data_IF_855015467065
#
_entry.id   IF_855015467065
#
_cell.length_a   1.000
_cell.length_b   1.000
_cell.length_c   1.000
_cell.angle_alpha   90.00
_cell.angle_beta   90.00
_cell.angle_gamma   90.00
#
_symmetry.space_group_name_H-M   'P 1'
#
loop_
_entity.id
_entity.type
_entity.pdbx_description
1 polymer ?
#
# COMPACT_ATOMS: atom_id res chain seq x y z
N UNK A 1 -23.16 -6.18 -22.09
CA UNK A 1 -22.75 -6.81 -20.81
C UNK A 1 -21.72 -6.36 -20.08
N UNK A 2 -22.28 -5.61 -18.98
CA UNK A 2 -21.22 -5.04 -18.04
C UNK A 2 -20.84 -6.01 -17.06
N UNK A 3 -18.97 -6.18 -17.02
CA UNK A 3 -18.32 -7.28 -16.31
C UNK A 3 -18.81 -6.54 -14.74
N UNK A 4 -19.27 -7.21 -13.66
CA UNK A 4 -19.35 -7.13 -12.54
C UNK A 4 -18.07 -7.65 -11.87
N UNK A 5 -16.99 -6.64 -12.20
CA UNK A 5 -15.86 -7.09 -11.47
C UNK A 5 -16.19 -7.22 -9.67
N UNK A 6 -16.48 -7.97 -9.35
CA UNK A 6 -17.11 -8.09 -8.02
C UNK A 6 -14.95 -8.37 -6.89
N UNK A 7 -14.55 -7.05 -7.08
CA UNK A 7 -13.40 -6.81 -6.30
C UNK A 7 -14.04 -6.74 -5.31
N UNK A 8 -13.40 -8.32 -4.27
CA UNK A 8 -13.85 -7.84 -2.76
C UNK A 8 -13.02 -7.08 -2.19
N UNK A 9 -14.17 -6.13 -1.91
CA UNK A 9 -13.63 -4.85 -0.94
C UNK A 9 -12.94 -5.13 0.03
N UNK A 10 -11.50 -5.08 0.44
CA UNK A 10 -10.82 -5.60 1.38
C UNK A 10 -10.78 -4.05 2.50
N UNK A 11 -10.62 -4.40 3.65
CA UNK A 11 -10.56 -3.11 4.39
C UNK A 11 -9.08 -3.37 5.16
N UNK A 12 -8.22 -1.98 5.04
CA UNK A 12 -6.90 -2.29 5.85
C UNK A 12 -7.01 -2.74 7.22
N UNK A 13 -5.92 -3.77 7.58
CA UNK A 13 -5.95 -4.18 8.41
C UNK A 13 -5.47 -3.10 9.80
N UNK A 14 -4.99 -2.03 9.38
CA UNK A 14 -4.22 -1.36 10.54
C UNK A 14 -4.93 0.14 10.62
N UNK A 15 -5.63 1.09 9.68
CA UNK A 15 -6.82 1.54 10.04
C UNK A 15 -8.14 1.24 9.82
N UNK A 16 -8.62 0.40 9.46
CA UNK A 16 -9.84 0.27 9.28
C UNK A 16 -10.56 0.88 8.08
N UNK A 17 -9.80 1.54 7.32
CA UNK A 17 -10.32 2.50 6.31
C UNK A 17 -10.57 1.10 5.22
N UNK A 18 -11.76 1.16 4.29
CA UNK A 18 -11.84 0.56 3.12
C UNK A 18 -12.50 0.59 1.97
N UNK A 19 -13.55 -0.02 1.18
CA UNK A 19 -12.94 0.07 0.20
C UNK A 19 -12.04 -0.19 -1.40
N UNK A 20 -11.00 -0.50 -0.44
CA UNK A 20 -9.83 -1.08 -1.45
C UNK A 20 -10.13 -2.38 -2.49
N UNK A 21 -9.21 -2.29 -3.47
CA UNK A 21 -9.22 -4.01 -4.07
C UNK A 21 -8.04 -4.36 -3.80
N UNK A 22 -7.13 -5.44 -3.74
CA UNK A 22 -6.12 -5.92 -3.91
C UNK A 22 -5.13 -5.26 -3.58
N UNK A 23 -5.25 -4.33 -5.08
CA UNK A 23 -3.99 -3.76 -5.61
C UNK A 23 -3.89 -2.34 -4.78
N UNK A 24 -4.88 -1.92 -4.46
CA UNK A 24 -5.64 -0.53 -3.67
C UNK A 24 -4.81 -0.55 -2.30
N UNK A 25 -4.95 -1.80 -1.45
CA UNK A 25 -4.68 -2.04 -0.65
C UNK A 25 -2.93 -1.80 -0.30
N UNK A 26 -2.50 -2.81 -1.30
CA UNK A 26 -1.40 -2.57 -1.61
C UNK A 26 -0.21 -1.34 -1.38
N UNK A 27 -1.49 -0.16 -2.73
CA UNK A 27 -1.00 1.01 -2.65
C UNK A 27 -1.43 1.90 -1.56
N UNK A 28 -2.55 1.89 -0.72
CA UNK A 28 -2.24 2.13 0.84
C UNK A 28 -1.38 2.10 1.61
N UNK A 29 -0.58 0.62 1.57
CA UNK A 29 -0.02 0.11 2.89
C UNK A 29 1.46 0.35 2.18
N UNK A 30 2.20 0.49 0.99
CA UNK A 30 3.30 1.08 0.43
C UNK A 30 3.55 1.72 -0.63
N UNK A 31 2.17 2.77 -0.65
CA UNK A 31 2.18 3.57 -1.83
C UNK A 31 2.91 5.05 -1.49
N UNK A 32 2.97 5.91 -2.12
CA UNK A 32 3.70 7.27 -2.03
C UNK A 32 2.35 8.23 -1.50
N UNK A 33 1.43 8.50 -2.55
CA UNK A 33 0.73 9.52 -2.47
C UNK A 33 -0.15 9.72 -0.53
N UNK A 34 -0.87 8.42 -0.83
CA UNK A 34 -1.01 8.38 0.84
C UNK A 34 -1.12 6.69 1.80
N UNK A 35 0.00 7.15 2.17
CA UNK A 35 0.14 5.63 2.92
C UNK A 35 -0.33 5.56 3.95
N UNK A 36 -0.80 4.35 4.59
CA UNK A 36 -1.61 3.97 5.84
C UNK A 36 -0.62 4.52 7.14
N UNK A 37 -0.99 5.26 7.83
CA UNK A 37 -0.08 5.84 8.74
C UNK A 37 0.03 5.07 10.05
N UNK A 38 -1.41 4.19 10.37
CA UNK A 38 -1.12 3.29 11.20
C UNK A 38 -0.23 1.88 10.86
N UNK A 39 -0.15 1.90 9.90
CA UNK A 39 1.17 0.73 9.23
C UNK A 39 2.16 1.35 9.48
N UNK A 40 2.48 2.51 9.15
CA UNK A 40 3.66 3.48 9.32
C UNK A 40 4.17 3.45 10.35
N UNK A 41 3.31 3.74 11.74
CA UNK A 41 3.54 3.72 13.31
C UNK A 41 3.87 2.23 13.53
N UNK A 42 3.65 1.17 12.97
CA UNK A 42 4.23 -0.17 13.31
C UNK A 42 5.05 -0.24 12.87
N UNK A 43 5.60 0.19 11.28
CA UNK A 43 7.64 -0.20 11.08
C UNK A 43 8.70 0.41 12.10
N UNK A 44 9.85 -0.15 11.92
CA UNK A 44 10.42 -0.10 12.82
C UNK A 44 11.38 1.24 11.74
N UNK A 45 12.13 2.04 11.91
CA UNK A 45 12.79 2.83 11.22
C UNK A 45 13.58 2.16 10.71
N UNK A 46 14.45 0.74 10.54
CA UNK A 46 15.30 0.14 9.61
C UNK A 46 14.08 -0.57 8.64
N UNK A 47 12.94 -0.62 8.87
CA UNK A 47 12.03 -0.98 7.95
C UNK A 47 11.13 0.01 6.55
N UNK A 48 11.15 1.21 7.58
CA UNK A 48 10.77 2.21 6.69
C UNK A 48 11.75 2.32 5.76
N UNK A 49 13.00 2.57 6.47
CA UNK A 49 14.60 2.96 5.36
C UNK A 49 14.17 1.82 4.43
N UNK A 50 14.27 0.58 4.33
CA UNK A 50 13.78 -0.68 3.48
C UNK A 50 13.05 -0.28 2.63
N UNK A 51 12.02 0.02 2.80
CA UNK A 51 10.79 -0.11 1.82
C UNK A 51 10.84 1.33 1.22
N UNK A 52 11.78 2.26 1.59
CA UNK A 52 11.55 3.61 1.17
C UNK A 52 12.85 3.74 -0.21
N UNK A 53 13.47 2.68 0.03
CA UNK A 53 15.50 1.92 -0.63
C UNK A 53 14.66 1.06 -1.78
N UNK A 54 13.93 0.19 -1.38
CA UNK A 54 13.44 -1.03 -2.25
C UNK A 54 13.02 -0.58 -3.54
N UNK A 55 11.80 0.84 -3.55
CA UNK A 55 11.20 1.66 -4.09
C UNK A 55 12.48 2.77 -5.38
N UNK A 56 13.68 3.30 -4.41
CA UNK A 56 14.64 4.10 -5.25
C UNK A 56 15.41 3.05 -5.96
N UNK A 57 15.55 1.89 -5.58
CA UNK A 57 16.15 0.34 -6.07
C UNK A 57 15.53 0.95 -7.74
N UNK A 58 14.07 0.69 -8.02
CA UNK A 58 13.79 0.59 -9.09
C UNK A 58 13.07 1.69 -10.46
N UNK A 59 14.06 3.06 -10.30
CA UNK A 59 14.14 4.46 -10.81
C UNK A 59 15.99 4.32 -10.99
N UNK A 60 16.23 3.18 -10.71
CA UNK A 60 17.82 3.29 -10.82
C UNK A 60 18.16 2.37 -12.59
N UNK A 61 17.26 2.20 -13.11
CA UNK A 61 17.98 1.55 -14.89
C UNK A 61 17.42 2.67 -15.75
N UNK A 62 18.01 3.67 -15.69
CA UNK A 62 18.29 4.27 -17.19
C UNK A 62 19.66 3.93 -17.55
#
# INVERSE_FOLDING_TARGET
>A
MNTEVSGKEVACPFCNEGDYDLVGLKYHLVGNDFPCKAFGDTLTVEEEQYLRRAKHGQDSQQ
#
